data_IF_468417128113
#
_entry.id   IF_468417128113
#
_cell.length_a   1.000
_cell.length_b   1.000
_cell.length_c   1.000
_cell.angle_alpha   90.00
_cell.angle_beta   90.00
_cell.angle_gamma   90.00
#
_symmetry.space_group_name_H-M   'P 1'
#
loop_
_entity.id
_entity.type
_entity.pdbx_description
1 polymer ?
#
# COMPACT_ATOMS: atom_id res chain seq x y z
N UNK A 1 -6.99 10.62 -0.70
CA UNK A 1 -6.46 10.76 -2.43
C UNK A 1 -6.23 8.91 -2.49
N UNK A 2 -5.27 8.62 -2.13
CA UNK A 2 -4.29 6.77 -2.74
C UNK A 2 -5.65 5.91 -2.46
N UNK A 3 -6.66 6.00 -1.70
CA UNK A 3 -7.66 5.37 -2.49
C UNK A 3 -8.37 5.77 -3.17
N UNK A 4 -8.92 6.85 -3.83
CA UNK A 4 -9.54 7.11 -4.55
C UNK A 4 -8.82 6.83 -6.09
N UNK A 5 -7.52 7.02 -6.06
CA UNK A 5 -6.42 6.25 -7.03
C UNK A 5 -6.89 4.84 -7.34
N UNK A 6 -7.15 4.31 -6.15
CA UNK A 6 -7.17 2.76 -6.26
C UNK A 6 -8.00 2.53 -7.02
N UNK A 7 -9.68 3.18 -6.76
CA UNK A 7 -10.39 2.82 -7.11
C UNK A 7 -10.73 2.99 -8.87
N UNK A 8 -10.08 4.32 -9.07
CA UNK A 8 -10.24 3.70 -10.63
C UNK A 8 -9.44 3.45 -11.31
N UNK A 9 -8.18 3.07 -11.01
CA UNK A 9 -7.28 1.94 -11.16
C UNK A 9 -7.87 0.41 -10.95
N UNK A 10 -8.43 0.53 -10.52
CA UNK A 10 -9.64 -1.01 -10.45
C UNK A 10 -10.66 -1.32 -11.56
N UNK A 11 -11.33 0.06 -11.71
CA UNK A 11 -12.38 0.29 -12.42
C UNK A 11 -11.46 0.02 -13.82
N UNK A 12 -10.59 1.19 -14.00
CA UNK A 12 -9.64 0.76 -15.37
C UNK A 12 -9.04 -0.27 -15.55
N UNK A 13 -8.58 -1.27 -14.89
CA UNK A 13 -7.99 -2.80 -15.04
C UNK A 13 -9.46 -3.38 -15.07
N UNK A 14 -10.47 -3.84 -14.68
CA UNK A 14 -11.32 -4.31 -15.49
C UNK A 14 -11.29 -4.14 -16.89
N UNK A 15 -11.73 -3.23 -17.26
CA UNK A 15 -11.71 -2.69 -18.81
C UNK A 15 -10.60 -3.38 -19.81
N UNK A 16 -9.06 -3.16 -18.92
CA UNK A 16 -7.63 -3.36 -19.47
C UNK A 16 -7.80 -5.16 -19.61
N UNK A 17 -8.29 -5.69 -18.41
CA UNK A 17 -8.03 -7.28 -18.27
C UNK A 17 -9.25 -7.91 -19.64
N UNK A 18 -10.46 -6.66 -19.70
CA UNK A 18 -10.96 -7.86 -20.76
C UNK A 18 -10.54 -7.54 -22.23
N UNK A 19 -10.13 -6.52 -22.34
CA UNK A 19 -9.43 -6.01 -23.85
C UNK A 19 -7.75 -6.53 -24.01
N UNK A 20 -7.18 -6.85 -23.12
CA UNK A 20 -5.64 -6.96 -22.86
C UNK A 20 -5.61 -8.27 -22.53
N UNK A 21 -6.36 -9.11 -21.40
CA UNK A 21 -5.86 -10.42 -20.60
C UNK A 21 -5.12 -10.36 -20.00
N UNK A 22 -4.34 -9.36 -19.84
CA UNK A 22 -3.47 -9.28 -18.55
C UNK A 22 -3.65 -7.75 -17.51
N UNK A 23 -3.64 -8.04 -16.77
CA UNK A 23 -3.48 -7.04 -15.62
C UNK A 23 -2.02 -6.05 -15.41
N UNK A 24 -2.02 -4.52 -15.95
CA UNK A 24 -0.75 -3.94 -15.91
C UNK A 24 0.02 -3.78 -14.78
N UNK A 25 1.30 -4.50 -14.83
CA UNK A 25 2.36 -4.60 -13.43
C UNK A 25 2.23 -3.13 -12.42
N UNK A 26 2.53 -2.21 -13.28
CA UNK A 26 2.59 -0.73 -12.38
C UNK A 26 1.30 -0.70 -11.67
N UNK A 27 0.22 -1.25 -12.16
CA UNK A 27 -1.14 -1.16 -11.73
C UNK A 27 -1.09 -1.51 -10.03
N UNK A 28 -0.59 -3.02 -10.36
CA UNK A 28 -0.37 -3.56 -9.36
C UNK A 28 0.32 -3.20 -8.13
N UNK A 29 1.46 -2.91 -8.59
CA UNK A 29 2.34 -2.26 -7.51
C UNK A 29 1.46 -0.94 -6.73
N UNK A 30 1.08 0.05 -7.11
CA UNK A 30 0.11 1.10 -6.65
C UNK A 30 -1.10 0.58 -5.75
N UNK A 31 -1.66 -0.38 -5.99
CA UNK A 31 -2.47 -0.87 -5.66
C UNK A 31 -1.93 -1.87 -4.45
N UNK A 32 -1.55 -2.40 -3.95
CA UNK A 32 -0.33 -3.03 -3.42
C UNK A 32 0.59 -2.36 -2.33
N UNK A 33 0.58 -0.74 -2.69
CA UNK A 33 1.51 -0.22 -1.94
C UNK A 33 0.13 0.84 -1.04
N UNK A 34 -0.85 0.52 -1.55
CA UNK A 34 -2.29 1.42 -0.86
C UNK A 34 -3.00 0.41 -0.15
N UNK A 35 -2.82 -0.66 -0.26
CA UNK A 35 -3.21 -1.80 0.66
C UNK A 35 -2.85 -1.76 2.10
N UNK A 36 -1.40 -1.54 1.77
CA UNK A 36 0.09 -1.81 2.82
C UNK A 36 -0.76 -0.83 4.00
N UNK A 37 -0.60 0.49 2.97
CA UNK A 37 -0.58 1.60 3.51
C UNK A 37 -2.27 1.83 4.62
N UNK A 38 -3.26 1.14 4.03
CA UNK A 38 -4.36 1.35 4.44
C UNK A 38 -4.25 -0.18 5.50
N UNK A 39 -3.80 -0.91 5.79
CA UNK A 39 -3.63 -2.25 6.81
C UNK A 39 -2.81 -1.38 8.35
N UNK A 40 -1.80 -0.61 7.33
CA UNK A 40 -1.29 0.32 9.03
C UNK A 40 -2.20 1.64 9.25
N UNK A 41 -3.09 1.86 8.69
CA UNK A 41 -3.88 3.25 8.74
C UNK A 41 -4.77 2.40 10.07
N UNK A 42 -5.30 1.23 9.25
CA UNK A 42 -6.54 0.26 10.07
C UNK A 42 -5.48 -0.11 11.40
N UNK A 43 -4.58 -0.69 11.61
CA UNK A 43 -3.43 -0.67 12.96
C UNK A 43 -3.62 0.13 13.54
N UNK A 44 -3.18 1.46 12.90
CA UNK A 44 -2.83 2.94 14.25
C UNK A 44 -4.48 2.80 14.64
N UNK A 45 -5.61 3.42 13.47
CA UNK A 45 -7.09 3.02 14.29
C UNK A 45 -7.33 2.52 15.20
N UNK A 46 -7.15 0.71 15.51
CA UNK A 46 -7.26 -0.26 16.43
C UNK A 46 -6.47 0.17 17.53
N UNK A 47 -5.03 0.63 17.37
CA UNK A 47 -4.41 1.21 18.98
C UNK A 47 -3.05 0.00 18.71
N UNK A 48 -3.15 -0.29 17.48
CA UNK A 48 -2.19 -1.71 17.84
C UNK A 48 -0.52 -1.48 17.32
N UNK A 49 -0.73 -0.16 16.75
CA UNK A 49 0.76 0.35 16.50
C UNK A 49 0.76 2.23 17.31
N UNK A 50 1.59 2.67 17.84
CA UNK A 50 1.74 3.95 18.33
C UNK A 50 1.76 5.39 17.10
N UNK A 51 2.55 4.93 16.03
CA UNK A 51 3.17 5.83 15.45
C UNK A 51 2.55 5.79 14.01
N UNK A 52 1.86 7.24 13.54
CA UNK A 52 1.38 7.25 12.30
C UNK A 52 1.43 7.01 11.00
N UNK A 53 1.27 5.94 10.23
CA UNK A 53 1.88 5.90 8.87
C UNK A 53 1.90 6.45 7.84
N UNK A 54 3.07 6.27 7.57
CA UNK A 54 3.62 7.60 6.93
C UNK A 54 2.99 7.44 5.16
N UNK A 55 2.40 8.71 4.36
CA UNK A 55 1.54 8.38 3.13
C UNK A 55 2.33 7.42 2.27
N UNK A 56 3.52 6.59 2.09
CA UNK A 56 4.49 6.59 0.97
C UNK A 56 3.97 4.85 0.80
N UNK A 57 3.21 4.22 1.35
CA UNK A 57 3.17 2.68 0.92
C UNK A 57 4.19 1.85 0.63
N UNK A 58 5.60 2.31 1.15
CA UNK A 58 6.73 1.74 1.27
C UNK A 58 7.02 0.44 1.78
N UNK A 59 8.10 0.01 1.72
CA UNK A 59 8.53 -0.80 3.06
C UNK A 59 8.85 -0.14 4.02
N UNK A 60 8.92 -0.58 5.66
CA UNK A 60 9.44 0.37 6.10
C UNK A 60 10.98 0.09 6.31
N UNK A 61 11.23 1.19 5.89
CA UNK A 61 12.47 1.52 6.28
C UNK A 61 13.46 1.08 7.60
N UNK A 62 12.51 1.28 8.86
CA UNK A 62 12.88 1.03 9.93
C UNK A 62 13.36 -0.31 10.71
N UNK A 63 12.97 -1.32 9.76
CA UNK A 63 13.63 -2.59 9.86
C UNK A 63 15.18 -2.68 9.85
N UNK A 64 15.19 -1.60 9.05
CA UNK A 64 17.07 -1.71 8.32
C UNK A 64 17.93 -0.92 9.77
N UNK A 65 17.16 0.35 10.62
CA UNK A 65 17.89 1.30 11.20
C UNK A 65 17.51 0.53 13.18
N UNK A 66 17.01 -0.64 13.19
CA UNK A 66 17.20 -0.22 14.82
C UNK A 66 19.07 -1.38 14.62
N UNK A 67 19.75 -0.58 15.54
CA UNK A 67 20.94 -1.21 15.95
C UNK A 67 20.16 -2.67 16.64
N UNK A 68 21.10 -3.71 16.53
CA UNK A 68 20.88 -5.01 17.00
C UNK A 68 21.74 -4.61 18.13
N UNK A 69 22.03 -3.52 18.58
CA UNK A 69 23.10 -3.49 20.01
C UNK A 69 21.91 -2.59 21.50
N UNK A 70 21.17 -2.35 20.49
CA UNK A 70 19.82 -1.86 21.83
C UNK A 70 18.80 -2.81 22.45
N UNK A 71 19.22 -3.84 22.51
CA UNK A 71 18.33 -4.89 23.01
C UNK A 71 19.26 -5.61 24.18
#
# INVERSE_FOLDING_TARGET
>A
FRMIGTYVLVFLAWWVVLFTGNYPANWHTFNTGTLRWSTRLNLWYSWLIKDYPPFSGAPDAGAESAPIDQM
#
